data_IF_858421126675
#
_entry.id   IF_858421126675
#
_cell.length_a   1.000
_cell.length_b   1.000
_cell.length_c   1.000
_cell.angle_alpha   90.00
_cell.angle_beta   90.00
_cell.angle_gamma   90.00
#
_symmetry.space_group_name_H-M   'P 1'
#
loop_
_entity.id
_entity.type
_entity.pdbx_description
1 polymer ?
#
# COMPACT_ATOMS: atom_id res chain seq x y z
N UNK A 1 -22.93 -8.50 3.67
CA UNK A 1 -23.17 -8.88 2.66
C UNK A 1 -22.98 -10.37 2.31
N UNK A 2 -21.47 -10.97 2.41
CA UNK A 2 -21.78 -12.43 2.21
C UNK A 2 -22.88 -13.11 3.52
N UNK A 3 -23.24 -12.79 4.31
CA UNK A 3 -24.30 -13.27 5.22
C UNK A 3 -25.52 -13.63 4.54
N UNK A 4 -25.90 -12.26 3.85
CA UNK A 4 -26.93 -12.03 3.00
C UNK A 4 -27.27 -12.41 1.89
N UNK A 5 -25.84 -12.77 1.27
CA UNK A 5 -25.70 -14.02 -0.04
C UNK A 5 -25.99 -15.27 0.16
N UNK A 6 -25.50 -15.93 1.38
CA UNK A 6 -25.46 -17.52 1.89
C UNK A 6 -27.00 -17.21 2.17
N UNK A 7 -27.95 -16.72 2.30
CA UNK A 7 -29.06 -16.83 3.15
C UNK A 7 -30.23 -16.74 2.01
N UNK A 8 -29.77 -15.67 0.83
CA UNK A 8 -30.30 -16.00 -0.51
C UNK A 8 -30.19 -17.10 -1.27
N UNK A 9 -29.26 -17.91 -1.10
CA UNK A 9 -28.82 -19.19 -1.33
C UNK A 9 -29.40 -20.63 -1.14
N UNK A 10 -30.62 -20.23 0.28
CA UNK A 10 -31.20 -21.24 0.37
C UNK A 10 -32.67 -21.45 -0.37
N UNK A 11 -32.59 -22.75 -0.46
CA UNK A 11 -33.95 -23.76 -1.14
C UNK A 11 -35.16 -23.27 -0.22
N UNK A 12 -36.08 -22.23 -1.11
CA UNK A 12 -37.39 -22.15 -0.74
C UNK A 12 -38.18 -22.67 -0.86
N UNK A 13 -39.21 -23.04 0.04
CA UNK A 13 -40.09 -24.32 0.31
C UNK A 13 -41.11 -24.18 -1.32
N UNK A 14 -41.87 -24.88 -2.31
CA UNK A 14 -42.69 -25.19 -3.21
C UNK A 14 -42.11 -23.81 -4.05
N UNK A 15 -40.69 -23.73 -4.48
CA UNK A 15 -40.14 -22.83 -5.41
C UNK A 15 -39.80 -23.96 -7.21
N UNK A 16 -40.94 -23.32 -8.14
CA UNK A 16 -40.59 -24.10 -9.35
C UNK A 16 -39.04 -23.73 -9.78
N UNK A 17 -38.49 -24.74 -10.52
CA UNK A 17 -37.02 -25.06 -11.09
C UNK A 17 -36.83 -24.11 -11.46
N UNK A 18 -37.92 -23.02 -12.79
CA UNK A 18 -37.72 -21.81 -13.45
C UNK A 18 -37.36 -21.03 -12.51
N UNK A 19 -38.42 -20.27 -11.49
CA UNK A 19 -38.24 -19.18 -10.56
C UNK A 19 -36.75 -19.13 -9.56
N UNK A 20 -36.33 -20.43 -9.36
CA UNK A 20 -35.00 -20.84 -8.87
C UNK A 20 -33.85 -20.70 -9.41
N UNK A 21 -33.82 -20.66 -11.01
CA UNK A 21 -33.07 -20.42 -11.90
C UNK A 21 -33.04 -19.04 -12.20
N UNK A 22 -33.89 -17.97 -12.11
CA UNK A 22 -34.23 -16.76 -12.15
C UNK A 22 -33.62 -15.98 -11.04
N UNK A 23 -34.09 -16.65 -9.51
CA UNK A 23 -33.48 -16.15 -8.54
C UNK A 23 -31.42 -16.51 -8.26
N UNK A 24 -31.58 -17.55 -8.93
CA UNK A 24 -30.35 -17.59 -8.64
C UNK A 24 -29.53 -16.78 -9.21
N UNK A 25 -29.83 -16.88 -10.70
CA UNK A 25 -29.14 -15.92 -11.68
C UNK A 25 -29.07 -14.20 -11.21
N UNK A 26 -30.17 -13.98 -10.72
CA UNK A 26 -30.30 -12.66 -10.09
C UNK A 26 -29.16 -12.27 -8.91
N UNK A 27 -29.34 -13.27 -7.66
CA UNK A 27 -28.63 -13.33 -7.19
C UNK A 27 -27.12 -13.14 -7.21
N UNK A 28 -26.44 -13.87 -8.13
CA UNK A 28 -25.40 -13.87 -8.79
C UNK A 28 -24.76 -13.10 -9.46
N UNK A 29 -25.95 -12.64 -10.84
CA UNK A 29 -25.82 -10.94 -11.03
C UNK A 29 -25.23 -9.87 -10.17
N UNK A 30 -26.13 -9.68 -8.90
CA UNK A 30 -26.16 -8.77 -7.59
C UNK A 30 -24.76 -8.77 -7.13
N UNK A 31 -24.52 -10.01 -6.86
CA UNK A 31 -23.15 -10.27 -6.00
C UNK A 31 -21.70 -9.81 -7.18
N UNK A 32 -22.09 -10.27 -8.22
CA UNK A 32 -20.89 -9.85 -9.04
C UNK A 32 -20.39 -8.72 -9.59
N UNK A 33 -21.81 -7.73 -9.71
CA UNK A 33 -21.90 -6.14 -9.51
C UNK A 33 -21.39 -5.81 -8.74
N UNK A 34 -21.69 -5.73 -7.45
CA UNK A 34 -21.01 -5.23 -5.74
C UNK A 34 -19.43 -5.89 -5.84
N UNK A 35 -19.12 -6.79 -6.30
CA UNK A 35 -17.58 -7.46 -6.53
C UNK A 35 -17.21 -6.46 -7.48
N UNK A 36 -17.29 -6.20 -8.41
CA UNK A 36 -16.89 -5.63 -9.37
C UNK A 36 -16.71 -3.65 -9.20
N UNK A 37 -17.74 -3.28 -7.96
CA UNK A 37 -17.66 -2.32 -7.71
C UNK A 37 -16.56 -2.10 -6.58
N UNK A 38 -16.44 -2.76 -5.76
CA UNK A 38 -15.77 -3.06 -4.39
C UNK A 38 -13.92 -3.19 -4.90
N UNK A 39 -14.07 -3.55 -6.05
CA UNK A 39 -12.70 -3.92 -6.67
C UNK A 39 -12.37 -2.70 -7.26
N UNK A 40 -13.41 -2.15 -8.25
CA UNK A 40 -12.51 -0.54 -8.46
C UNK A 40 -12.58 0.29 -7.76
N UNK A 41 -13.22 0.60 -6.45
CA UNK A 41 -13.49 1.51 -5.61
C UNK A 41 -12.07 1.12 -5.05
N UNK A 42 -11.40 -0.43 -4.51
CA UNK A 42 -10.39 -0.43 -3.85
C UNK A 42 -8.77 -0.20 -4.77
N UNK A 43 -8.68 -0.87 -6.14
CA UNK A 43 -7.97 0.09 -6.95
C UNK A 43 -7.64 1.68 -6.73
N UNK A 44 -8.83 1.88 -7.24
CA UNK A 44 -8.89 3.99 -6.64
C UNK A 44 -8.56 4.15 -5.61
N UNK A 45 -8.44 3.64 -4.83
CA UNK A 45 -7.86 3.95 -3.55
C UNK A 45 -6.44 3.97 -3.28
N UNK A 46 -5.79 2.16 -3.85
CA UNK A 46 -4.56 1.81 -4.02
C UNK A 46 -3.66 3.04 -4.72
N UNK A 47 -4.26 3.11 -6.05
CA UNK A 47 -3.58 3.97 -6.80
C UNK A 47 -3.09 5.67 -5.92
N UNK A 48 -3.98 6.23 -5.10
CA UNK A 48 -3.89 7.31 -4.06
C UNK A 48 -3.10 7.24 -3.37
N UNK A 49 -3.10 5.98 -2.56
CA UNK A 49 -2.64 5.80 -1.06
C UNK A 49 -1.66 4.87 -0.89
N UNK A 50 -1.32 4.41 -1.99
CA UNK A 50 -0.23 3.08 -1.84
C UNK A 50 0.99 3.07 -2.83
N UNK A 51 1.74 4.68 -2.52
CA UNK A 51 2.81 5.50 -2.78
C UNK A 51 3.99 5.36 -1.86
N UNK A 52 3.88 3.98 -1.09
CA UNK A 52 5.07 3.96 -0.29
C UNK A 52 5.90 1.88 -0.11
N UNK A 53 7.32 1.93 0.14
CA UNK A 53 7.10 0.25 0.47
C UNK A 53 8.78 0.13 1.53
N UNK A 54 8.59 -0.93 1.89
CA UNK A 54 8.67 -1.03 3.55
C UNK A 54 10.58 -1.70 2.86
N UNK A 55 11.53 -1.74 3.88
CA UNK A 55 12.95 -2.57 3.49
C UNK A 55 13.40 -2.77 4.91
N UNK A 56 14.22 -3.76 5.45
CA UNK A 56 14.47 -4.14 6.45
C UNK A 56 16.50 -3.57 6.06
N UNK A 57 16.95 -2.68 6.95
CA UNK A 57 17.96 -2.32 7.43
C UNK A 57 19.04 -2.62 8.76
N UNK A 58 18.42 -3.73 9.19
CA UNK A 58 19.14 -4.66 10.36
C UNK A 58 20.44 -5.01 10.15
N UNK A 59 21.20 -4.05 9.83
CA UNK A 59 22.90 -3.79 9.11
C UNK A 59 23.83 -3.88 10.28
N UNK A 60 24.92 -5.09 10.37
CA UNK A 60 26.07 -4.36 11.13
C UNK A 60 26.19 -2.96 11.22
N UNK A 61 26.79 -2.11 12.44
CA UNK A 61 27.23 -0.65 12.63
C UNK A 61 28.31 -0.65 11.13
N UNK A 62 29.02 -1.11 10.85
CA UNK A 62 30.24 -1.19 9.42
C UNK A 62 29.49 -0.61 8.02
N UNK A 63 28.31 -1.88 7.75
CA UNK A 63 27.51 -1.88 7.18
C UNK A 63 26.49 -0.58 6.87
N UNK A 64 25.62 -0.31 8.05
CA UNK A 64 25.18 0.32 8.30
C UNK A 64 25.74 2.36 8.13
N UNK A 65 27.29 2.08 8.25
CA UNK A 65 27.44 3.22 8.05
C UNK A 65 27.92 3.53 6.44
N UNK A 66 28.17 2.04 6.00
CA UNK A 66 28.08 2.42 4.39
C UNK A 66 26.83 2.65 3.23
N UNK A 67 26.19 2.02 4.11
CA UNK A 67 24.91 2.61 3.88
C UNK A 67 24.59 4.17 4.11
N UNK A 68 24.68 4.83 4.67
CA UNK A 68 24.72 6.18 4.79
C UNK A 68 25.78 6.70 3.95
N UNK A 69 27.05 6.20 4.01
CA UNK A 69 27.85 7.24 3.04
C UNK A 69 27.58 7.16 1.33
N UNK A 70 27.09 5.86 1.38
CA UNK A 70 26.41 5.37 -0.48
C UNK A 70 25.14 6.72 -0.61
N UNK A 71 23.94 6.83 0.56
CA UNK A 71 23.38 7.90 -0.03
C UNK A 71 23.58 9.14 0.40
N UNK A 72 24.97 9.74 1.00
CA UNK A 72 25.39 10.77 0.95
C UNK A 72 26.30 11.11 -0.43
N UNK A 73 26.63 9.58 -1.20
CA UNK A 73 27.85 9.91 -2.12
C UNK A 73 26.97 10.24 -3.43
N UNK A 74 25.34 9.49 -3.20
CA UNK A 74 24.63 9.46 -4.18
C UNK A 74 23.80 11.36 -4.44
N UNK A 75 24.24 12.16 -3.01
CA UNK A 75 23.68 13.38 -3.19
C UNK A 75 22.57 13.22 -2.16
N UNK A 76 21.58 12.86 -1.41
CA UNK A 76 21.18 12.70 -0.77
C UNK A 76 21.42 13.74 0.33
N UNK A 77 19.87 13.87 0.94
CA UNK A 77 20.30 15.30 1.96
C UNK A 77 19.34 14.92 3.00
N UNK A 78 19.47 15.04 4.80
CA UNK A 78 18.81 15.02 5.68
C UNK A 78 18.02 16.11 6.13
N UNK A 79 16.64 15.63 6.35
CA UNK A 79 15.60 16.65 6.72
C UNK A 79 15.75 16.91 7.97
N UNK A 80 15.84 18.47 8.49
CA UNK A 80 15.64 18.74 9.87
C UNK A 80 14.50 18.93 10.11
N UNK A 81 13.22 18.06 10.78
CA UNK A 81 11.81 17.72 11.02
C UNK A 81 11.16 18.55 12.08
N UNK A 82 12.12 18.79 13.13
CA UNK A 82 11.98 19.07 14.79
C UNK A 82 10.58 17.90 15.22
N UNK A 83 10.91 17.02 14.42
CA UNK A 83 9.41 15.81 15.23
C UNK A 83 10.17 15.09 14.74
N UNK A 84 10.11 14.30 14.15
CA UNK A 84 10.71 12.63 13.68
C UNK A 84 11.88 12.59 14.41
N UNK A 85 12.90 12.79 14.77
CA UNK A 85 13.95 13.14 15.11
C UNK A 85 14.00 12.29 16.96
N UNK A 86 12.97 13.04 17.46
CA UNK A 86 11.92 12.84 18.63
C UNK A 86 11.57 11.14 19.23
N UNK A 87 11.65 10.78 17.64
CA UNK A 87 10.89 9.05 17.76
C UNK A 87 11.98 8.59 17.25
N UNK A 88 12.91 9.06 16.87
CA UNK A 88 14.48 8.37 16.43
C UNK A 88 13.88 7.75 14.85
N UNK A 89 13.80 8.82 14.43
CA UNK A 89 12.95 8.63 12.90
C UNK A 89 13.96 9.07 12.49
N UNK A 90 14.07 9.35 11.23
CA UNK A 90 15.01 10.27 10.16
C UNK A 90 14.43 10.55 9.12
N UNK A 91 14.47 11.50 7.78
CA UNK A 91 13.78 11.81 7.23
C UNK A 91 14.76 12.16 6.48
N UNK A 92 15.33 11.20 4.81
CA UNK A 92 16.20 11.41 3.99
C UNK A 92 15.31 12.06 2.61
N UNK A 93 15.90 13.25 1.49
CA UNK A 93 15.01 12.95 0.79
C UNK A 93 16.50 12.93 -0.82
N UNK A 94 15.74 12.33 -1.57
CA UNK A 94 16.71 11.64 -3.27
C UNK A 94 16.91 13.42 -3.67
N UNK A 95 18.09 13.32 -4.42
CA UNK A 95 18.56 14.13 -4.84
C UNK A 95 17.91 15.44 -5.84
N UNK A 96 17.19 14.64 -6.20
CA UNK A 96 16.01 15.30 -7.43
C UNK A 96 14.58 15.96 -6.49
N UNK A 97 14.69 16.07 -5.12
CA UNK A 97 13.94 16.94 -4.38
C UNK A 97 14.61 18.02 -3.91
N UNK A 98 15.82 18.75 -4.14
CA UNK A 98 16.56 19.58 -3.91
C UNK A 98 15.75 21.04 -4.62
N UNK A 99 15.68 21.89 -3.69
CA UNK A 99 14.51 23.10 -3.89
C UNK A 99 12.89 23.18 -3.76
N UNK A 100 12.24 21.56 -3.84
CA UNK A 100 10.88 21.40 -3.50
C UNK A 100 10.45 20.79 -2.45
N UNK A 101 10.79 21.79 -1.38
CA UNK A 101 10.40 21.84 0.20
C UNK A 101 8.67 21.85 -0.09
N UNK A 102 7.89 21.98 -0.73
CA UNK A 102 6.31 21.93 -1.00
C UNK A 102 6.38 20.27 -1.11
N UNK A 103 6.86 19.70 -2.23
CA UNK A 103 6.88 18.55 -2.46
C UNK A 103 6.86 17.57 -1.35
N UNK A 104 8.26 17.85 -0.97
CA UNK A 104 8.37 17.17 0.31
C UNK A 104 7.38 16.95 1.64
N UNK A 105 6.77 18.14 1.67
CA UNK A 105 5.41 18.30 2.73
C UNK A 105 4.48 17.28 1.69
N UNK A 106 4.25 17.60 0.91
CA UNK A 106 3.11 16.97 0.07
C UNK A 106 2.90 15.40 0.15
N UNK A 107 4.05 14.63 -0.08
CA UNK A 107 4.94 13.33 -0.32
C UNK A 107 4.33 12.96 0.93
N UNK A 108 4.47 13.62 2.36
CA UNK A 108 4.38 12.97 3.49
C UNK A 108 2.41 12.75 4.04
N UNK A 109 2.19 13.24 3.25
CA UNK A 109 0.63 13.32 3.35
C UNK A 109 0.06 12.21 2.47
N UNK A 110 -0.93 12.87 1.36
CA UNK A 110 -1.92 12.34 0.35
C UNK A 110 -1.16 12.96 -0.84
N UNK A 111 -0.73 11.57 -1.95
CA UNK A 111 -0.41 11.82 -3.02
C UNK A 111 -1.66 11.78 -4.25
N UNK A 112 -1.62 12.92 -4.75
CA UNK A 112 -2.33 12.86 -6.41
C UNK A 112 -1.81 12.53 -7.63
N UNK A 113 -2.04 11.87 -8.51
CA UNK A 113 -1.55 12.29 -9.98
C UNK A 113 -1.40 13.65 -10.16
N UNK A 114 -2.26 14.20 -10.40
CA UNK A 114 -2.25 15.67 -10.53
C UNK A 114 -1.19 16.29 -10.00
N UNK A 115 -0.78 16.21 -8.62
CA UNK A 115 -0.05 17.04 -7.80
C UNK A 115 1.25 17.04 -8.63
N UNK A 116 1.60 15.27 -9.16
CA UNK A 116 2.83 14.89 -9.62
C UNK A 116 3.15 14.48 -10.69
N UNK A 117 3.05 14.74 -12.07
CA UNK A 117 2.52 14.15 -12.95
C UNK A 117 4.18 13.67 -14.02
N UNK A 118 5.20 14.08 -13.62
CA UNK A 118 6.35 13.47 -14.11
C UNK A 118 7.50 13.65 -12.96
N UNK A 119 7.26 13.38 -11.82
CA UNK A 119 8.23 12.85 -10.70
C UNK A 119 8.32 11.08 -10.20
N UNK A 120 8.73 10.65 -11.37
CA UNK A 120 9.17 8.58 -11.43
C UNK A 120 10.07 8.41 -9.85
N UNK A 121 11.13 9.63 -9.99
CA UNK A 121 12.60 9.08 -9.24
C UNK A 121 12.79 9.97 -7.79
N UNK A 122 11.70 10.36 -7.89
CA UNK A 122 11.85 11.43 -6.68
C UNK A 122 11.05 10.29 -5.30
N UNK A 123 11.82 10.70 -4.14
CA UNK A 123 11.02 9.67 -2.88
C UNK A 123 11.87 10.46 -1.86
N UNK A 124 10.91 10.39 -0.56
CA UNK A 124 11.43 10.49 0.49
C UNK A 124 12.00 9.06 1.44
N UNK A 125 12.54 9.17 2.21
CA UNK A 125 13.17 7.85 2.87
C UNK A 125 13.04 7.96 4.20
N UNK A 126 12.45 7.24 5.05
CA UNK A 126 12.30 7.31 6.52
C UNK A 126 12.95 6.36 7.21
N UNK A 127 14.48 6.36 7.89
CA UNK A 127 14.37 5.60 8.64
C UNK A 127 14.45 5.76 10.14
N UNK A 128 14.67 4.05 10.49
CA UNK A 128 14.65 3.93 12.02
C UNK A 128 15.90 2.93 12.63
N UNK A 129 17.14 3.30 12.51
CA UNK A 129 17.93 2.21 12.42
C UNK A 129 18.30 1.80 13.68
N UNK A 130 18.50 0.99 14.29
CA UNK A 130 18.86 -0.45 15.40
C UNK A 130 19.91 0.72 16.69
N UNK A 131 21.12 0.83 15.93
CA UNK A 131 21.89 1.87 16.40
C UNK A 131 22.07 2.96 16.08
N UNK A 132 22.50 3.98 16.85
CA UNK A 132 23.38 5.34 16.75
C UNK A 132 23.49 5.81 15.14
N UNK A 133 22.55 6.96 14.73
CA UNK A 133 22.57 7.80 13.46
C UNK A 133 23.76 8.46 13.68
N UNK A 134 24.72 8.26 12.55
CA UNK A 134 25.49 9.63 12.77
C UNK A 134 25.21 10.46 10.52
N UNK A 135 25.11 11.21 10.53
CA UNK A 135 24.85 11.53 9.30
C UNK A 135 26.32 12.55 9.10
N UNK A 136 26.94 12.66 8.00
CA UNK A 136 27.85 13.68 7.63
C UNK A 136 27.60 14.36 6.22
N UNK A 137 26.43 13.93 5.25
CA UNK A 137 25.96 14.83 4.38
C UNK A 137 25.38 16.33 4.73
N UNK A 138 24.63 16.51 3.23
CA UNK A 138 23.73 18.17 3.84
C UNK A 138 22.43 18.06 4.62
N UNK A 139 22.25 18.61 5.19
CA UNK A 139 21.47 18.65 5.77
C UNK A 139 20.36 20.23 5.70
N UNK A 140 18.76 19.66 5.58
CA UNK A 140 17.87 20.77 4.77
C UNK A 140 16.78 20.85 6.59
N UNK A 141 16.35 22.10 6.70
CA UNK A 141 15.19 22.11 7.36
C UNK A 141 14.17 22.60 6.92
N UNK A 142 13.16 21.66 6.81
CA UNK A 142 12.11 21.34 6.27
C UNK A 142 10.90 21.15 7.58
N UNK A 143 10.26 22.00 7.50
CA UNK A 143 9.16 21.87 8.30
C UNK A 143 7.87 20.92 8.03
N UNK A 144 8.15 19.53 8.76
CA UNK A 144 6.89 18.74 8.48
C UNK A 144 6.02 18.47 10.05
N UNK A 145 4.77 17.83 9.57
CA UNK A 145 4.10 17.63 10.18
C UNK A 145 3.98 16.72 11.55
N UNK A 146 3.67 16.45 12.46
CA UNK A 146 4.33 15.61 13.22
C UNK A 146 2.93 14.23 12.87
N UNK A 147 3.67 13.04 12.47
CA UNK A 147 2.98 11.95 11.92
C UNK A 147 3.01 10.33 12.89
N UNK A 148 2.04 9.88 12.70
CA UNK A 148 1.99 8.31 13.12
C UNK A 148 2.35 7.79 12.94
N UNK A 149 4.23 7.40 12.06
CA UNK A 149 4.70 6.33 11.03
C UNK A 149 5.06 5.08 12.05
N UNK A 150 3.87 3.94 11.55
CA UNK A 150 4.15 2.91 11.73
C UNK A 150 5.60 2.20 11.16
N UNK A 151 6.40 2.47 12.08
CA UNK A 151 8.16 1.97 11.75
C UNK A 151 8.81 1.53 12.50
N UNK A 152 9.08 0.27 12.68
CA UNK A 152 10.07 -0.23 13.93
C UNK A 152 11.28 -0.12 13.15
N UNK A 153 12.32 -0.24 14.80
CA UNK A 153 13.41 -0.44 14.44
C UNK A 153 14.07 -1.21 13.14
N UNK A 154 15.65 -0.89 13.13
CA UNK A 154 16.03 -1.76 12.08
C UNK A 154 15.30 -1.70 10.36
N UNK A 155 14.28 -0.73 10.54
CA UNK A 155 13.66 -0.54 9.39
C UNK A 155 13.60 0.44 8.55
N UNK A 156 13.35 1.04 6.80
CA UNK A 156 13.45 1.87 6.25
C UNK A 156 11.97 1.77 5.49
N UNK A 157 11.72 3.32 5.11
CA UNK A 157 10.22 3.30 4.17
C UNK A 157 10.32 4.42 3.38
N UNK A 158 10.53 3.72 1.76
CA UNK A 158 10.42 4.62 0.69
C UNK A 158 8.44 5.14 0.30
N UNK A 159 8.83 6.88 0.17
CA UNK A 159 7.42 7.54 -0.29
C UNK A 159 8.00 8.01 -1.26
N UNK A 160 7.62 6.89 -2.42
CA UNK A 160 7.24 7.72 -3.89
C UNK A 160 6.27 8.97 -3.78
N UNK A 161 6.27 9.43 -4.83
CA UNK A 161 5.41 10.40 -5.48
C UNK A 161 3.76 9.96 -5.70
N UNK A 162 3.94 9.00 -5.82
CA UNK A 162 2.36 8.13 -6.31
C UNK A 162 2.79 6.90 -5.88
N UNK A 163 1.33 6.00 -6.50
CA UNK A 163 1.46 4.80 -6.30
C UNK A 163 2.61 4.03 -7.66
N UNK A 164 2.28 4.71 -8.72
CA UNK A 164 2.91 4.57 -10.23
C UNK A 164 4.32 5.23 -10.17
N UNK A 165 4.67 6.14 -9.79
CA UNK A 165 6.16 6.46 -9.32
C UNK A 165 6.69 5.31 -8.64
N UNK A 166 6.33 4.44 -7.49
CA UNK A 166 6.80 3.67 -6.65
C UNK A 166 8.24 2.81 -7.05
N UNK A 167 7.70 2.03 -8.45
CA UNK A 167 8.54 1.22 -9.09
C UNK A 167 10.03 2.09 -9.34
N UNK A 168 9.64 2.97 -10.19
CA UNK A 168 11.13 4.25 -10.65
C UNK A 168 11.90 4.31 -9.09
N UNK A 169 11.33 4.79 -8.29
CA UNK A 169 11.44 5.51 -7.22
C UNK A 169 12.49 4.54 -6.75
N UNK A 170 11.77 3.11 -6.03
CA UNK A 170 12.37 2.23 -5.95
C UNK A 170 13.94 1.93 -6.20
N UNK A 171 13.35 1.71 -7.72
CA UNK A 171 14.49 1.36 -8.64
C UNK A 171 15.99 2.36 -8.74
N UNK A 172 15.50 3.71 -8.42
CA UNK A 172 16.32 4.47 -8.77
C UNK A 172 17.15 4.53 -6.99
N UNK A 173 16.35 4.64 -5.88
CA UNK A 173 17.12 4.08 -4.24
C UNK A 173 18.19 3.17 -4.53
N UNK A 174 17.46 1.63 -4.77
CA UNK A 174 18.27 0.61 -5.16
C UNK A 174 19.46 0.76 -5.88
N UNK A 175 19.75 1.53 -6.81
CA UNK A 175 20.71 1.95 -7.66
C UNK A 175 21.83 3.17 -6.58
N UNK A 176 21.36 4.03 -6.13
CA UNK A 176 21.82 4.67 -5.42
C UNK A 176 22.45 4.35 -4.37
N UNK A 177 22.17 2.92 -3.69
CA UNK A 177 22.78 2.61 -2.19
C UNK A 177 23.96 1.75 -2.61
N UNK A 178 23.48 1.04 -3.64
CA UNK A 178 24.57 -0.42 -4.28
C UNK A 178 24.60 -1.12 -3.49
N UNK A 179 23.47 -1.68 -2.50
CA UNK A 179 22.93 -2.52 -1.72
C UNK A 179 22.31 -3.46 -1.99
N UNK A 180 22.33 -4.41 -1.67
CA UNK A 180 20.83 -5.25 -1.09
C UNK A 180 19.84 -5.33 -0.07
N UNK A 181 18.96 -4.90 -0.37
CA UNK A 181 17.99 -4.53 0.73
C UNK A 181 17.07 -5.45 0.68
N UNK A 182 16.40 -6.31 1.94
CA UNK A 182 15.23 -7.19 1.71
C UNK A 182 14.08 -6.02 1.84
N UNK A 183 13.08 -6.34 0.92
CA UNK A 183 12.09 -5.80 0.58
C UNK A 183 11.39 -6.49 1.78
N UNK A 184 10.40 -6.07 2.46
CA UNK A 184 9.32 -6.31 3.73
C UNK A 184 7.85 -6.08 2.89
N UNK A 185 7.44 -4.56 2.47
CA UNK A 185 6.15 -4.52 2.37
C UNK A 185 6.52 -3.50 1.04
N UNK A 186 6.24 -4.65 -0.73
CA UNK A 186 6.08 -4.00 -1.82
C UNK A 186 5.41 -2.95 -2.12
N UNK A 187 4.27 -2.38 -1.44
CA UNK A 187 3.17 -1.37 -1.38
C UNK A 187 2.55 -1.27 -0.20
N UNK A 188 2.13 0.13 0.22
CA UNK A 188 1.39 0.02 1.34
C UNK A 188 1.07 2.22 1.47
N UNK A 189 0.61 2.41 2.18
CA UNK A 189 0.02 3.58 2.41
C UNK A 189 0.66 3.92 3.88
N UNK A 190 1.49 4.76 3.80
CA UNK A 190 2.53 5.58 4.80
C UNK A 190 1.19 6.28 5.85
N UNK A 191 0.36 6.25 5.55
CA UNK A 191 -0.72 6.71 6.50
C UNK A 191 -1.14 5.40 7.08
N UNK A 192 -1.06 4.78 8.14
CA UNK A 192 -1.18 4.14 9.04
C UNK A 192 -2.75 3.51 8.75
N UNK A 193 -3.63 4.03 9.18
CA UNK A 193 -5.25 3.95 9.44
C UNK A 193 -5.55 3.87 7.55
N UNK A 194 -5.48 4.68 7.12
CA UNK A 194 -5.68 4.52 5.50
C UNK A 194 -4.82 2.81 5.23
N UNK A 195 -4.31 2.50 5.52
CA UNK A 195 -3.35 1.49 5.15
C UNK A 195 -3.93 0.25 5.65
N UNK A 196 -4.22 0.13 6.97
CA UNK A 196 -5.59 -0.44 7.73
C UNK A 196 -6.84 -0.72 6.89
N UNK A 197 -7.13 0.39 6.05
CA UNK A 197 -8.81 0.40 5.76
C UNK A 197 -8.43 -0.23 4.51
N UNK A 198 -7.53 -0.19 3.46
CA UNK A 198 -7.10 -0.43 2.51
C UNK A 198 -7.22 -2.41 2.29
N UNK A 199 -6.52 -3.03 3.38
CA UNK A 199 -6.22 -3.91 3.93
C UNK A 199 -7.92 -5.10 4.21
N UNK A 200 -7.93 -3.95 5.01
CA UNK A 200 -9.58 -4.45 5.34
C UNK A 200 -10.68 -4.83 3.87
N UNK A 201 -10.61 -3.98 2.72
CA UNK A 201 -11.26 -3.92 1.59
C UNK A 201 -10.69 -4.78 0.82
N UNK A 202 -9.21 -5.26 0.78
CA UNK A 202 -8.94 -6.34 0.17
C UNK A 202 -9.16 -7.66 0.54
N UNK A 203 -9.50 -7.82 2.08
CA UNK A 203 -9.79 -9.40 2.59
C UNK A 203 -11.59 -9.19 2.37
N UNK A 204 -12.07 -8.41 2.48
CA UNK A 204 -13.58 -8.48 2.16
C UNK A 204 -14.02 -8.91 0.81
N UNK A 205 -13.05 -7.99 0.10
CA UNK A 205 -13.08 -8.10 -1.65
C UNK A 205 -12.69 -9.96 -1.98
N UNK A 206 -11.77 -10.09 -1.77
CA UNK A 206 -11.55 -11.73 -1.44
C UNK A 206 -12.21 -12.98 -0.80
N UNK A 207 -12.51 -12.46 0.71
CA UNK A 207 -13.38 -13.15 0.93
C UNK A 207 -15.25 -13.46 0.06
N UNK A 208 -15.41 -12.18 -0.34
CA UNK A 208 -16.91 -12.02 -1.40
C UNK A 208 -16.30 -12.82 -2.47
N UNK A 209 -15.74 -12.84 -3.55
CA UNK A 209 -14.85 -13.82 -4.61
C UNK A 209 -15.06 -15.18 -3.68
N UNK A 210 -14.15 -15.71 -2.70
CA UNK A 210 -14.38 -17.13 -2.20
C UNK A 210 -15.46 -17.72 -2.21
N UNK A 211 -16.67 -17.07 -1.84
CA UNK A 211 -18.38 -17.38 -1.16
C UNK A 211 -18.35 -17.31 -2.68
N UNK A 212 -18.34 -16.42 -3.39
CA UNK A 212 -19.20 -16.72 -4.88
C UNK A 212 -18.45 -17.55 -6.00
N UNK A 213 -17.84 -17.85 -5.46
CA UNK A 213 -16.99 -19.63 -6.29
C UNK A 213 -17.01 -20.75 -5.73
N UNK A 214 -17.52 -20.81 -4.64
CA UNK A 214 -18.39 -21.83 -3.46
C UNK A 214 -19.46 -22.17 -3.64
N UNK A 215 -20.32 -20.76 -4.00
CA UNK A 215 -21.70 -21.06 -4.31
C UNK A 215 -21.98 -21.86 -5.43
N UNK A 216 -21.40 -22.08 -6.39
CA UNK A 216 -21.76 -22.76 -7.48
C UNK A 216 -21.46 -24.28 -7.43
N UNK A 217 -20.86 -24.94 -5.92
CA UNK A 217 -21.14 -26.19 -6.11
C UNK A 217 -22.58 -26.23 -4.93
N UNK A 218 -23.08 -25.57 -4.43
CA UNK A 218 -24.28 -25.52 -3.49
C UNK A 218 -25.26 -25.45 -4.76
N UNK A 219 -25.71 -24.60 -5.74
CA UNK A 219 -26.66 -24.51 -6.83
C UNK A 219 -26.51 -25.79 -7.10
N UNK A 220 -25.43 -26.28 -7.87
CA UNK A 220 -25.44 -27.53 -8.64
C UNK A 220 -26.26 -28.39 -7.67
N UNK A 221 -25.77 -28.71 -6.30
CA UNK A 221 -26.28 -29.71 -5.74
C UNK A 221 -27.85 -29.58 -5.48
N UNK A 222 -28.30 -28.50 -5.41
CA UNK A 222 -29.58 -28.01 -5.08
C UNK A 222 -30.33 -28.18 -6.53
N UNK A 223 -29.80 -28.24 -7.09
CA UNK A 223 -30.42 -28.37 -8.79
C UNK A 223 -30.34 -29.73 -9.28
N UNK A 224 -29.95 -30.38 -8.42
CA UNK A 224 -29.56 -31.76 -9.25
C UNK A 224 -31.38 -32.53 -8.74
N UNK A 225 -31.44 -33.54 -9.87
CA UNK A 225 -32.69 -34.15 -10.29
C UNK A 225 -34.45 -33.16 -10.51
N UNK A 226 -33.81 -31.48 -10.89
CA UNK A 226 -34.25 -30.61 -11.08
C UNK A 226 -34.44 -30.69 -12.73
N UNK A 227 -34.97 -30.53 -13.68
CA UNK A 227 -34.99 -29.85 -14.79
C UNK A 227 -34.72 -27.87 -15.46
N UNK A 228 -33.63 -28.05 -14.41
CA UNK A 228 -33.06 -26.39 -14.57
C UNK A 228 -32.35 -26.43 -15.65
N UNK A 229 -32.64 -25.60 -16.44
CA UNK A 229 -31.82 -25.63 -17.94
C UNK A 229 -30.78 -24.13 -17.71
#
# INVERSE_FOLDING_TARGET
MSETFEKELQVKPKESATDMSKRYKACLDSVRIRQRMLQRFGRMLSDNYEHSCDFSICFPPETMQKFYDQLVASGHFLLQTGVFENQEKYVIASPELHGKLDDMQAMMAVTSIDRFPDLGEQYLLILRPEGSFHWFGEKVAVPLREQNIDLKRGQARLCATGSQALPEARKAFLDAVDMHLDLRQESRSNIHKVNARLVEIRRVAYKLSSTFMDSVEVIRKQAEGKDCQ
#
